data_IF_759406103838
#
_entry.id   IF_759406103838
#
_cell.length_a   1.000
_cell.length_b   1.000
_cell.length_c   1.000
_cell.angle_alpha   90.00
_cell.angle_beta   90.00
_cell.angle_gamma   90.00
#
_symmetry.space_group_name_H-M   'P 1'
#
loop_
_entity.id
_entity.type
_entity.pdbx_description
1 polymer ?
#
# COMPACT_ATOMS: atom_id res chain seq x y z
N UNK A 1 20.05 7.70 15.68
CA UNK A 1 21.04 7.35 17.22
C UNK A 1 21.69 5.90 16.97
N UNK A 2 20.90 4.74 16.49
CA UNK A 2 21.22 3.78 16.95
C UNK A 2 21.94 3.20 15.73
N UNK A 3 22.05 3.54 14.44
CA UNK A 3 22.73 3.03 13.12
C UNK A 3 23.99 3.23 13.03
N UNK A 4 25.01 2.99 14.29
CA UNK A 4 26.69 2.99 14.50
C UNK A 4 26.47 1.60 15.54
N UNK A 5 25.26 0.97 16.25
CA UNK A 5 25.77 -0.22 16.96
C UNK A 5 25.22 -1.26 16.28
N UNK A 6 26.27 -2.80 16.97
CA UNK A 6 26.41 -4.33 15.81
C UNK A 6 24.97 -4.40 16.65
N UNK A 7 24.55 -5.43 16.24
CA UNK A 7 23.27 -6.53 16.84
C UNK A 7 23.30 -6.39 18.47
N UNK A 8 24.80 -7.14 19.06
CA UNK A 8 25.07 -7.64 19.87
C UNK A 8 25.51 -6.81 21.14
N UNK A 9 25.96 -5.50 20.50
CA UNK A 9 25.73 -4.16 21.42
C UNK A 9 23.97 -3.65 21.98
N UNK A 10 23.52 -3.71 20.93
CA UNK A 10 21.85 -3.20 21.08
C UNK A 10 20.68 -4.03 21.45
N UNK A 11 21.55 -5.43 21.79
CA UNK A 11 20.69 -6.57 22.36
C UNK A 11 20.98 -6.31 23.75
N UNK A 12 22.38 -6.33 24.25
CA UNK A 12 22.97 -5.79 25.39
C UNK A 12 22.53 -4.60 26.02
N UNK A 13 22.53 -3.59 25.19
CA UNK A 13 21.75 -2.20 25.78
C UNK A 13 20.58 -2.04 26.34
N UNK A 14 19.57 -3.08 25.29
CA UNK A 14 18.26 -3.05 26.02
C UNK A 14 17.96 -3.96 27.14
N UNK A 15 18.76 -5.20 27.13
CA UNK A 15 19.02 -5.81 28.42
C UNK A 15 19.20 -5.03 29.59
N UNK A 16 20.43 -4.72 29.32
CA UNK A 16 21.03 -3.85 30.90
C UNK A 16 19.61 -2.74 31.10
N UNK A 17 18.63 -1.68 30.22
CA UNK A 17 17.92 -1.32 30.71
C UNK A 17 16.72 -1.81 30.87
N UNK A 18 16.41 -2.97 30.85
CA UNK A 18 15.35 -3.46 31.35
C UNK A 18 15.26 -4.00 32.57
N UNK A 19 16.66 -4.49 32.76
CA UNK A 19 17.22 -5.24 34.12
C UNK A 19 17.01 -3.62 34.96
N UNK A 20 17.35 -2.51 34.64
CA UNK A 20 17.13 -1.22 34.99
C UNK A 20 16.08 -0.67 35.80
N UNK A 21 14.82 -1.07 34.95
CA UNK A 21 13.23 -0.90 34.65
C UNK A 21 12.71 -1.71 35.44
N UNK A 22 13.21 -3.10 36.15
CA UNK A 22 12.81 -3.88 36.68
C UNK A 22 13.39 -3.57 38.86
N UNK A 23 14.52 -3.05 38.49
CA UNK A 23 14.49 -2.94 39.50
C UNK A 23 14.30 -1.38 40.15
N UNK A 24 13.32 -0.46 39.10
CA UNK A 24 12.59 0.56 39.46
C UNK A 24 11.40 0.25 39.64
N UNK A 25 10.73 -0.62 39.84
CA UNK A 25 9.45 -1.61 40.24
C UNK A 25 9.34 -1.94 40.95
N UNK A 26 10.79 -2.23 42.17
CA UNK A 26 10.15 -2.90 43.26
C UNK A 26 10.21 -1.56 44.19
N UNK A 27 9.85 -1.18 44.75
CA UNK A 27 9.00 -0.21 46.08
C UNK A 27 8.41 -0.57 46.96
N UNK A 28 8.23 -0.32 47.81
CA UNK A 28 7.64 -0.53 49.33
C UNK A 28 6.74 0.75 49.28
N UNK A 29 5.04 0.67 48.55
CA UNK A 29 4.02 1.70 49.44
C UNK A 29 2.79 1.03 49.88
N UNK A 30 1.46 1.52 49.88
CA UNK A 30 0.34 1.22 50.72
C UNK A 30 -0.23 0.48 49.88
N UNK A 31 -0.99 -0.61 50.27
CA UNK A 31 -1.91 -1.23 49.11
C UNK A 31 -2.65 -0.43 48.27
N UNK A 32 -2.89 -0.18 47.31
CA UNK A 32 -3.61 0.08 46.51
C UNK A 32 -3.36 2.28 45.92
N UNK A 33 -2.28 1.93 46.36
CA UNK A 33 -1.31 3.49 45.09
C UNK A 33 0.07 3.22 44.80
N UNK A 34 0.17 2.73 43.97
CA UNK A 34 1.09 2.53 42.58
C UNK A 34 1.55 4.27 42.32
N UNK A 35 2.40 4.67 42.85
CA UNK A 35 3.31 6.02 42.38
C UNK A 35 3.31 5.98 41.51
N UNK A 36 2.77 7.02 40.48
CA UNK A 36 3.72 7.51 39.38
C UNK A 36 4.89 7.14 39.03
N UNK A 37 5.94 7.20 39.19
CA UNK A 37 7.54 6.64 39.18
C UNK A 37 7.41 4.91 38.73
N UNK A 38 6.33 4.25 39.28
CA UNK A 38 6.81 2.63 39.37
C UNK A 38 5.69 2.14 37.63
N UNK A 39 4.38 2.88 37.97
CA UNK A 39 3.67 3.28 36.50
C UNK A 39 4.35 3.35 35.32
N UNK A 40 5.64 4.64 35.30
CA UNK A 40 6.22 4.84 34.39
C UNK A 40 7.13 4.15 34.21
N UNK A 41 8.22 3.26 34.83
CA UNK A 41 8.79 2.36 35.08
C UNK A 41 8.62 1.45 34.35
N UNK A 42 7.14 0.59 34.23
CA UNK A 42 6.30 -0.29 33.77
C UNK A 42 5.98 0.16 32.41
N UNK A 43 5.42 1.29 32.34
CA UNK A 43 5.49 1.36 30.85
C UNK A 43 6.59 1.77 29.81
N UNK A 44 7.47 2.31 30.53
CA UNK A 44 8.95 2.45 29.72
C UNK A 44 9.62 0.37 29.80
N UNK A 45 9.08 -0.50 30.52
CA UNK A 45 9.82 -1.65 30.15
C UNK A 45 8.90 -2.08 29.29
N UNK A 46 7.41 -2.03 28.99
CA UNK A 46 6.59 -2.69 28.14
C UNK A 46 7.40 -2.16 26.56
N UNK A 47 7.89 -0.71 26.66
CA UNK A 47 8.32 -0.07 25.42
C UNK A 47 9.68 -0.77 25.06
N UNK A 48 10.32 -1.00 25.99
CA UNK A 48 11.84 -1.92 25.66
C UNK A 48 11.86 -3.52 25.76
N UNK A 49 10.79 -4.00 25.56
CA UNK A 49 9.91 -5.08 25.68
C UNK A 49 9.57 -5.65 24.12
N UNK A 50 8.86 -4.22 23.73
CA UNK A 50 8.37 -4.20 22.20
C UNK A 50 9.58 -3.71 21.48
N UNK A 51 10.93 -3.06 21.74
CA UNK A 51 12.11 -2.78 20.91
C UNK A 51 12.94 -3.91 20.85
N UNK A 52 12.67 -4.95 22.07
CA UNK A 52 13.55 -5.87 21.69
C UNK A 52 13.12 -6.89 20.90
N UNK A 53 11.59 -7.25 20.91
CA UNK A 53 10.67 -8.05 19.82
C UNK A 53 11.68 -7.48 18.61
N UNK A 54 11.22 -6.18 18.41
CA UNK A 54 11.32 -5.36 17.11
C UNK A 54 12.84 -5.76 16.76
N UNK A 55 14.15 -6.08 17.61
CA UNK A 55 15.32 -6.33 16.96
C UNK A 55 15.56 -7.61 16.70
N UNK A 56 14.95 -8.24 17.40
CA UNK A 56 14.64 -10.00 17.32
C UNK A 56 14.26 -9.93 15.76
N UNK A 57 13.18 -9.57 15.20
CA UNK A 57 12.54 -9.76 14.18
C UNK A 57 13.44 -8.83 13.29
N UNK A 58 14.10 -7.70 13.41
CA UNK A 58 14.79 -7.47 12.27
C UNK A 58 16.22 -8.44 12.27
N UNK A 59 16.75 -9.00 13.11
CA UNK A 59 17.69 -9.66 12.88
C UNK A 59 17.32 -11.40 11.99
N UNK A 60 16.50 -11.59 12.26
CA UNK A 60 15.95 -12.61 12.18
C UNK A 60 15.28 -12.53 10.19
N UNK A 61 15.05 -11.31 9.98
CA UNK A 61 14.32 -11.02 8.72
C UNK A 61 16.20 -10.22 7.78
N UNK A 62 16.68 -10.01 8.51
CA UNK A 62 18.16 -9.96 7.82
C UNK A 62 19.02 -11.41 7.44
N UNK A 63 18.92 -12.57 8.40
CA UNK A 63 19.05 -13.92 8.50
C UNK A 63 18.31 -14.52 7.15
N UNK A 64 17.14 -14.23 7.23
CA UNK A 64 16.42 -14.70 5.63
C UNK A 64 16.40 -14.56 4.39
N UNK A 65 16.99 -12.99 4.24
CA UNK A 65 17.20 -12.24 3.08
C UNK A 65 18.75 -12.76 2.68
N UNK A 66 19.52 -12.82 4.25
CA UNK A 66 21.17 -13.08 3.49
C UNK A 66 20.93 -14.64 3.01
N UNK A 67 19.92 -15.53 3.66
CA UNK A 67 19.58 -17.12 3.08
C UNK A 67 19.36 -17.09 1.61
N UNK A 68 18.21 -15.82 1.62
CA UNK A 68 17.71 -15.82 -0.16
C UNK A 68 18.46 -15.58 -0.93
N UNK A 69 19.45 -14.48 -0.51
CA UNK A 69 20.96 -14.04 -1.39
C UNK A 69 21.71 -14.93 -1.78
N UNK A 70 21.78 -16.15 -0.68
CA UNK A 70 23.11 -16.71 -0.99
C UNK A 70 22.64 -18.41 -1.67
N UNK A 71 21.73 -18.86 -1.29
CA UNK A 71 20.92 -19.70 -2.19
C UNK A 71 20.46 -19.86 -3.41
N UNK A 72 19.96 -18.17 -3.64
CA UNK A 72 18.62 -18.29 -4.73
C UNK A 72 19.68 -18.91 -6.12
N UNK A 73 20.93 -18.63 -6.39
CA UNK A 73 20.90 -19.25 -7.89
C UNK A 73 21.16 -20.83 -7.76
N UNK A 74 21.72 -21.36 -6.57
CA UNK A 74 21.16 -23.47 -6.58
C UNK A 74 19.96 -23.45 -6.52
N UNK A 75 19.20 -22.53 -5.89
CA UNK A 75 17.28 -22.98 -5.99
C UNK A 75 17.05 -22.41 -7.26
N UNK A 76 17.42 -21.50 -8.40
CA UNK A 76 17.20 -21.33 -9.44
C UNK A 76 17.75 -22.25 -10.87
N UNK A 77 18.87 -23.13 -10.30
CA UNK A 77 19.08 -24.25 -11.14
C UNK A 77 18.18 -25.54 -10.97
N UNK A 78 18.40 -25.81 -9.45
CA UNK A 78 16.88 -26.88 -8.80
C UNK A 78 16.51 -26.51 -9.74
N UNK A 79 14.79 -25.31 -9.70
CA UNK A 79 13.78 -25.31 -10.13
C UNK A 79 14.01 -25.50 -12.02
N UNK A 80 14.75 -25.28 -12.60
CA UNK A 80 15.23 -25.28 -13.84
C UNK A 80 15.30 -26.76 -14.47
N UNK A 81 16.22 -27.46 -13.38
CA UNK A 81 16.35 -28.90 -13.47
C UNK A 81 15.13 -29.59 -13.84
N UNK A 82 14.01 -29.14 -12.36
CA UNK A 82 12.55 -29.29 -12.56
C UNK A 82 11.65 -29.59 -13.21
N UNK A 83 11.82 -28.24 -13.91
CA UNK A 83 10.99 -27.92 -15.25
C UNK A 83 11.03 -28.61 -16.44
N UNK A 84 12.66 -28.70 -16.51
CA UNK A 84 13.30 -29.87 -17.51
C UNK A 84 12.75 -30.95 -17.50
N UNK A 85 12.85 -31.98 -15.92
CA UNK A 85 12.34 -32.96 -15.64
C UNK A 85 10.50 -33.33 -16.03
N UNK A 86 9.77 -31.84 -15.70
CA UNK A 86 8.51 -32.00 -16.13
C UNK A 86 8.31 -32.13 -17.67
N UNK A 87 9.09 -31.17 -18.15
CA UNK A 87 8.55 -31.64 -19.88
C UNK A 87 9.13 -32.65 -20.79
N UNK A 88 10.34 -33.46 -19.35
CA UNK A 88 10.78 -34.67 -20.21
C UNK A 88 9.47 -35.66 -20.27
N UNK A 89 8.75 -35.37 -18.91
CA UNK A 89 7.82 -36.11 -18.52
C UNK A 89 6.68 -36.17 -19.42
N UNK A 90 6.32 -34.77 -19.97
CA UNK A 90 5.27 -34.78 -21.07
C UNK A 90 5.25 -35.49 -22.32
N UNK A 91 6.74 -34.98 -22.87
CA UNK A 91 6.82 -35.52 -24.12
C UNK A 91 6.70 -37.17 -23.94
N UNK A 92 7.35 -37.74 -22.90
CA UNK A 92 6.96 -39.19 -22.60
C UNK A 92 5.69 -39.58 -22.78
N UNK A 93 4.93 -39.45 -21.94
CA UNK A 93 3.51 -39.37 -21.87
C UNK A 93 3.03 -39.54 -23.68
N UNK A 94 2.74 -37.87 -24.28
CA UNK A 94 2.00 -37.48 -25.02
C UNK A 94 2.74 -38.03 -26.61
N UNK A 95 3.78 -38.35 -26.84
CA UNK A 95 4.29 -38.65 -27.67
C UNK A 95 4.57 -38.14 -29.07
N UNK A 96 4.10 -36.23 -28.70
CA UNK A 96 5.06 -34.97 -29.91
C UNK A 96 5.16 -34.14 -28.17
N UNK A 97 5.91 -33.60 -29.28
CA UNK A 97 6.56 -32.46 -28.70
C UNK A 97 5.65 -31.07 -29.06
N UNK A 98 4.82 -30.53 -27.64
CA UNK A 98 3.83 -29.48 -27.56
C UNK A 98 4.87 -28.12 -27.68
N UNK A 99 4.73 -28.41 -28.79
CA UNK A 99 5.18 -27.07 -29.88
C UNK A 99 4.82 -25.34 -28.76
N UNK A 100 4.46 -25.83 -27.35
CA UNK A 100 4.37 -24.45 -26.78
C UNK A 100 5.64 -23.99 -26.15
N UNK A 101 6.21 -23.21 -27.04
CA UNK A 101 7.77 -22.85 -26.13
C UNK A 101 7.41 -22.13 -25.18
N UNK A 102 8.40 -21.88 -24.45
CA UNK A 102 8.56 -21.45 -23.45
C UNK A 102 7.69 -20.65 -23.51
N UNK A 103 6.53 -20.78 -22.39
CA UNK A 103 5.22 -19.50 -21.94
C UNK A 103 5.81 -18.66 -21.55
N UNK A 104 6.08 -17.84 -22.07
CA UNK A 104 7.02 -16.63 -21.28
C UNK A 104 6.26 -16.47 -19.69
N UNK A 105 7.33 -16.41 -19.13
CA UNK A 105 6.75 -16.06 -17.76
C UNK A 105 6.15 -14.49 -17.81
N UNK A 106 5.02 -14.55 -17.40
CA UNK A 106 4.62 -13.01 -17.42
C UNK A 106 5.63 -12.01 -17.30
N UNK A 107 5.41 -10.62 -17.42
CA UNK A 107 7.00 -9.90 -17.56
C UNK A 107 6.68 -8.97 -16.36
N UNK A 108 5.46 -9.58 -15.37
CA UNK A 108 5.40 -8.59 -14.13
C UNK A 108 6.11 -8.96 -12.71
N UNK A 109 7.15 -10.04 -12.97
CA UNK A 109 7.49 -10.19 -12.00
C UNK A 109 8.95 -10.63 -11.64
N UNK A 110 10.05 -9.76 -13.07
CA UNK A 110 11.23 -9.62 -13.10
C UNK A 110 11.56 -8.33 -12.34
N UNK A 111 11.28 -8.25 -10.72
CA UNK A 111 12.62 -7.16 -10.15
C UNK A 111 13.89 -7.70 -10.89
N UNK A 112 14.04 -6.31 -11.48
CA UNK A 112 15.04 -5.66 -12.14
C UNK A 112 16.16 -6.04 -10.86
N UNK A 113 17.56 -6.87 -11.76
CA UNK A 113 17.91 -7.15 -11.10
C UNK A 113 19.07 -6.11 -10.21
N UNK A 114 19.11 -5.00 -10.38
CA UNK A 114 19.35 -3.81 -9.96
C UNK A 114 18.35 -3.79 -8.80
N UNK A 115 17.67 -3.91 -8.70
CA UNK A 115 16.34 -3.44 -7.37
C UNK A 115 17.10 -4.49 -5.96
N UNK A 116 17.39 -5.94 -6.69
CA UNK A 116 17.90 -7.05 -5.90
C UNK A 116 19.12 -6.67 -5.59
N UNK A 117 20.23 -6.26 -6.23
CA UNK A 117 21.36 -5.19 -5.50
C UNK A 117 21.01 -4.29 -4.12
N UNK A 118 20.19 -3.08 -5.03
CA UNK A 118 20.28 -2.06 -3.65
C UNK A 118 19.65 -2.92 -2.63
N UNK A 119 18.25 -3.92 -2.62
CA UNK A 119 17.98 -4.51 -1.13
C UNK A 119 19.19 -5.09 -0.69
N UNK A 120 19.50 -5.98 -1.37
CA UNK A 120 20.71 -6.33 -0.22
C UNK A 120 21.46 -5.75 0.42
N UNK A 121 22.03 -4.65 -0.32
CA UNK A 121 22.88 -3.42 0.50
C UNK A 121 22.50 -2.82 1.46
N UNK A 122 20.96 -2.74 1.13
CA UNK A 122 20.20 -2.17 1.97
C UNK A 122 20.09 -2.68 3.70
N UNK A 123 19.50 -4.30 3.23
CA UNK A 123 19.09 -5.07 4.49
C UNK A 123 20.12 -6.12 4.40
N UNK A 124 21.38 -6.05 3.81
CA UNK A 124 21.85 -7.88 4.42
C UNK A 124 23.33 -7.14 4.46
N UNK A 125 23.97 -6.21 4.08
CA UNK A 125 25.00 -5.10 4.73
C UNK A 125 26.29 -5.64 3.85
N UNK A 126 27.57 -5.16 3.94
CA UNK A 126 28.75 -5.69 3.05
C UNK A 126 29.21 -6.79 3.57
N UNK A 127 29.26 -7.39 4.71
CA UNK A 127 29.71 -8.47 5.92
C UNK A 127 29.55 -9.36 4.76
N UNK A 128 28.55 -9.89 4.24
CA UNK A 128 28.09 -10.68 3.13
C UNK A 128 28.76 -11.65 2.34
N UNK A 129 30.33 -10.93 1.98
CA UNK A 129 31.25 -11.54 0.87
C UNK A 129 32.54 -12.43 2.15
N UNK A 130 32.16 -12.73 3.66
CA UNK A 130 32.57 -13.29 3.96
C UNK A 130 32.88 -14.79 3.49
N UNK A 131 32.77 -15.91 2.59
CA UNK A 131 32.77 -16.60 1.52
C UNK A 131 33.31 -17.84 2.71
N UNK A 132 32.67 -18.72 2.89
CA UNK A 132 32.59 -20.09 3.36
C UNK A 132 34.02 -20.28 3.00
N UNK A 133 34.90 -20.00 3.05
CA UNK A 133 35.95 -20.95 3.62
C UNK A 133 36.02 -22.42 3.96
N UNK A 134 36.05 -23.34 4.08
CA UNK A 134 36.09 -24.48 4.24
C UNK A 134 37.41 -24.93 4.92
N UNK A 135 37.02 -25.55 6.18
CA UNK A 135 38.83 -24.92 7.16
C UNK A 135 39.31 -26.31 6.88
N UNK A 136 40.43 -25.32 6.02
CA UNK A 136 41.83 -26.20 5.91
C UNK A 136 42.93 -25.20 6.88
N UNK A 137 42.95 -25.73 8.02
CA UNK A 137 44.31 -25.44 8.58
C UNK A 137 45.47 -25.47 8.04
N UNK A 138 45.88 -23.81 7.93
CA UNK A 138 47.43 -23.32 7.43
C UNK A 138 47.80 -22.21 7.85
N UNK A 139 48.29 -22.16 8.92
CA UNK A 139 48.44 -20.48 9.41
C UNK A 139 49.80 -19.56 8.42
N UNK A 140 48.74 -18.85 7.74
CA UNK A 140 50.01 -17.68 7.16
C UNK A 140 49.38 -16.51 7.53
N UNK A 141 50.16 -15.80 7.54
CA UNK A 141 50.28 -14.17 8.54
C UNK A 141 48.95 -13.37 7.39
N UNK A 142 48.83 -12.15 8.53
CA UNK A 142 47.64 -11.24 8.49
C UNK A 142 48.18 -10.40 7.53
N UNK A 143 48.02 -9.69 6.38
CA UNK A 143 48.10 -8.67 5.77
C UNK A 143 46.79 -7.91 5.94
N UNK A 144 46.90 -7.13 6.09
CA UNK A 144 45.54 -6.14 6.46
C UNK A 144 45.22 -5.72 5.36
N UNK A 145 43.57 -6.64 4.53
CA UNK A 145 43.32 -6.33 3.73
C UNK A 145 42.96 -5.05 3.50
N UNK A 146 43.64 -3.80 2.88
CA UNK A 146 42.93 -2.29 2.00
C UNK A 146 42.17 -2.92 1.17
N UNK A 147 41.01 -2.90 1.30
CA UNK A 147 40.21 -2.75 0.30
C UNK A 147 38.91 -2.79 0.45
N UNK A 148 37.88 -1.93 1.87
CA UNK A 148 36.69 -1.40 1.94
C UNK A 148 35.90 -1.07 0.39
N UNK A 149 35.55 -2.03 0.02
CA UNK A 149 35.39 -1.84 -1.77
C UNK A 149 34.39 -0.03 -1.47
N UNK A 150 35.15 0.52 -2.61
CA UNK A 150 34.49 2.18 -2.36
C UNK A 150 33.05 1.86 -2.56
N UNK A 151 32.17 2.20 -1.83
CA UNK A 151 30.45 1.94 -1.77
C UNK A 151 30.66 3.36 -3.60
N UNK A 152 30.02 2.35 -4.60
CA UNK A 152 29.52 3.36 -5.66
C UNK A 152 28.82 4.21 -5.32
N UNK A 153 29.03 5.97 -5.52
CA UNK A 153 28.42 7.16 -5.56
C UNK A 153 27.67 7.21 -6.40
N UNK A 154 26.09 7.93 -6.46
CA UNK A 154 25.69 8.60 -7.45
C UNK A 154 24.88 10.02 -7.27
N UNK A 155 24.97 10.51 -8.12
CA UNK A 155 24.41 12.41 -7.90
C UNK A 155 23.17 12.43 -8.36
N UNK A 156 22.37 12.94 -7.15
CA UNK A 156 21.09 13.53 -7.24
C UNK A 156 20.42 14.69 -8.06
N UNK A 157 19.61 14.31 -8.91
CA UNK A 157 19.53 15.40 -10.31
C UNK A 157 19.00 16.38 -9.58
N UNK A 158 18.22 16.33 -8.13
CA UNK A 158 17.63 17.65 -7.75
C UNK A 158 18.42 18.25 -6.48
N UNK A 159 18.86 17.52 -5.91
CA UNK A 159 19.48 18.44 -5.02
C UNK A 159 21.29 18.37 -5.48
N UNK A 160 22.07 17.64 -6.24
CA UNK A 160 23.43 17.36 -6.77
C UNK A 160 24.21 17.17 -5.87
N UNK A 161 23.57 16.40 -4.65
CA UNK A 161 24.56 15.67 -3.75
C UNK A 161 24.42 14.50 -4.42
N UNK A 162 25.97 13.69 -4.20
CA UNK A 162 26.36 12.26 -3.90
C UNK A 162 26.22 11.32 -2.84
N UNK A 163 25.83 10.46 -2.94
CA UNK A 163 24.51 9.59 -1.91
C UNK A 163 25.39 7.79 -2.76
N UNK A 164 25.19 6.83 -1.44
CA UNK A 164 25.47 5.89 -2.24
C UNK A 164 24.51 5.42 -3.16
N UNK A 165 24.93 4.20 -4.23
CA UNK A 165 23.65 3.96 -4.69
C UNK A 165 23.02 2.86 -4.68
N UNK A 166 22.71 2.86 -3.66
CA UNK A 166 22.04 1.92 -2.93
C UNK A 166 20.81 2.57 -2.24
N UNK A 167 21.66 4.10 -2.48
CA UNK A 167 20.17 4.88 -1.48
C UNK A 167 19.28 5.89 -2.79
N UNK A 168 19.90 5.48 -4.18
CA UNK A 168 19.49 6.11 -5.56
C UNK A 168 18.30 5.28 -6.02
N UNK A 169 17.01 6.28 -6.65
CA UNK A 169 16.27 5.90 -7.32
C UNK A 169 16.27 6.16 -8.75
N UNK A 170 16.26 5.06 -9.54
CA UNK A 170 16.18 5.55 -11.32
C UNK A 170 14.99 5.67 -11.62
N UNK A 171 14.84 6.55 -11.91
CA UNK A 171 13.51 6.98 -13.25
C UNK A 171 13.63 6.24 -14.24
N UNK A 172 12.45 5.81 -15.11
CA UNK A 172 12.53 6.03 -16.26
C UNK A 172 12.87 6.23 -17.65
N UNK A 173 13.25 8.09 -17.43
CA UNK A 173 14.28 8.81 -18.16
C UNK A 173 15.37 8.43 -17.75
N UNK A 174 15.83 7.40 -16.98
CA UNK A 174 17.52 7.33 -16.19
C UNK A 174 17.84 8.14 -15.31
N UNK A 175 17.02 9.73 -14.86
CA UNK A 175 17.88 10.56 -13.98
C UNK A 175 17.83 9.40 -12.45
N UNK A 176 18.85 9.95 -11.75
CA UNK A 176 18.49 9.34 -10.67
C UNK A 176 18.78 10.54 -9.17
N UNK A 177 17.26 10.29 -8.20
CA UNK A 177 17.40 10.84 -7.04
C UNK A 177 17.53 10.46 -5.52
N UNK A 178 17.64 10.83 -4.79
CA UNK A 178 18.39 10.56 -3.56
C UNK A 178 16.77 10.25 -2.58
N UNK A 179 16.85 9.39 -1.64
CA UNK A 179 15.63 9.14 -1.16
C UNK A 179 14.72 10.55 -0.57
N UNK A 180 15.16 11.39 0.00
CA UNK A 180 14.68 12.72 0.41
C UNK A 180 14.00 13.37 -0.91
N UNK A 181 14.59 13.97 -1.87
CA UNK A 181 14.30 14.26 -2.98
C UNK A 181 12.96 13.59 -3.49
N UNK A 182 12.80 12.16 -4.01
CA UNK A 182 12.10 11.29 -4.57
C UNK A 182 10.57 11.45 -3.78
N UNK A 183 10.57 11.35 -2.44
CA UNK A 183 10.07 11.78 -0.95
C UNK A 183 9.41 13.33 -1.28
N UNK A 184 9.70 13.80 -1.53
CA UNK A 184 9.29 15.67 -1.80
C UNK A 184 8.87 15.73 -3.54
N UNK A 185 8.95 14.93 -3.96
CA UNK A 185 8.08 14.83 -5.17
C UNK A 185 6.80 14.28 -5.23
N UNK A 186 6.93 12.91 -4.74
CA UNK A 186 5.48 12.18 -4.27
C UNK A 186 4.90 13.37 -3.55
N UNK A 187 5.52 14.09 -2.27
CA UNK A 187 4.23 14.82 -1.23
C UNK A 187 4.16 15.41 -2.38
N UNK A 188 4.60 16.33 -2.86
CA UNK A 188 4.42 17.66 -3.96
C UNK A 188 3.35 17.46 -4.71
N UNK A 189 2.84 16.03 -5.25
CA UNK A 189 2.03 15.34 -6.21
C UNK A 189 0.57 15.25 -5.68
N UNK A 190 0.98 14.56 -4.43
CA UNK A 190 0.01 14.45 -3.17
C UNK A 190 -0.59 15.78 -3.00
N UNK A 191 -0.15 17.01 -2.71
CA UNK A 191 -0.78 18.14 -2.42
C UNK A 191 -1.35 19.33 -3.25
N UNK A 192 -0.51 18.67 -4.81
CA UNK A 192 -1.19 19.48 -6.00
C UNK A 192 -1.38 18.50 -6.97
N UNK A 193 -2.63 18.21 -7.68
CA UNK A 193 -3.41 17.46 -8.29
C UNK A 193 -2.86 17.95 -10.07
N UNK A 194 -1.96 19.04 -10.23
CA UNK A 194 -1.37 19.33 -11.53
C UNK A 194 0.13 18.82 -11.68
N UNK A 195 0.32 18.52 -10.64
CA UNK A 195 1.73 17.96 -10.26
C UNK A 195 1.63 16.20 -10.19
N UNK A 196 0.03 15.53 -10.44
CA UNK A 196 -0.14 14.47 -10.25
C UNK A 196 -0.15 13.87 -11.40
N UNK A 197 0.35 12.78 -11.76
CA UNK A 197 1.60 11.68 -11.17
C UNK A 197 2.66 12.42 -11.18
N UNK A 198 3.89 12.66 -10.24
CA UNK A 198 5.38 12.59 -10.33
C UNK A 198 6.11 12.63 -11.02
N UNK A 199 6.45 13.27 -11.98
CA UNK A 199 6.95 13.64 -13.33
C UNK A 199 8.54 13.64 -12.87
N UNK A 200 9.42 13.08 -14.48
CA UNK A 200 10.69 13.08 -14.30
C UNK A 200 10.80 13.57 -15.80
N UNK A 201 11.27 14.29 -16.74
CA UNK A 201 11.32 14.29 -17.99
C UNK A 201 9.98 14.78 -18.95
N UNK A 202 9.26 15.04 -17.82
CA UNK A 202 7.85 14.68 -18.60
C UNK A 202 7.38 12.70 -18.63
N UNK A 203 8.06 12.26 -17.90
CA UNK A 203 7.88 10.59 -17.54
C UNK A 203 7.31 10.28 -16.43
N UNK A 204 6.35 9.90 -16.11
CA UNK A 204 5.38 9.28 -14.52
C UNK A 204 6.41 8.69 -14.17
N UNK A 205 6.78 8.59 -12.75
CA UNK A 205 7.58 7.82 -12.04
C UNK A 205 6.95 6.99 -11.28
N UNK A 206 7.02 5.77 -11.30
CA UNK A 206 5.66 5.03 -10.84
C UNK A 206 6.20 4.52 -9.51
N UNK A 207 5.09 4.06 -8.56
CA UNK A 207 5.12 3.95 -7.34
C UNK A 207 5.69 2.80 -7.49
N UNK A 208 5.58 1.49 -7.89
CA UNK A 208 5.68 -0.01 -7.84
C UNK A 208 7.05 0.34 -7.66
N UNK A 209 8.63 0.88 -8.79
CA UNK A 209 9.36 0.59 -8.26
C UNK A 209 10.59 1.39 -7.28
N UNK A 210 10.02 1.94 -6.57
CA UNK A 210 10.15 3.22 -5.62
C UNK A 210 9.45 2.86 -4.35
N UNK A 211 8.28 2.08 -4.38
CA UNK A 211 7.99 1.64 -2.74
C UNK A 211 8.71 1.36 -1.87
N UNK A 212 9.92 0.94 -1.82
CA UNK A 212 10.89 0.75 -1.04
C UNK A 212 12.09 1.83 -0.54
N UNK A 213 11.65 2.43 -1.29
CA UNK A 213 12.58 3.59 -1.24
C UNK A 213 11.92 4.94 -0.36
N UNK A 214 10.75 4.81 -0.52
CA UNK A 214 9.84 5.76 0.11
C UNK A 214 9.28 5.63 1.36
N UNK A 215 8.85 6.62 2.70
CA UNK A 215 8.16 5.77 3.66
C UNK A 215 6.64 5.60 3.51
N UNK A 216 6.34 4.37 4.26
CA UNK A 216 5.55 3.25 4.28
C UNK A 216 4.04 4.50 4.12
N UNK A 217 3.85 5.46 5.36
CA UNK A 217 3.02 6.02 4.98
C UNK A 217 2.64 7.18 3.81
N UNK A 218 3.75 7.64 3.70
CA UNK A 218 3.86 8.61 2.20
C UNK A 218 2.94 7.64 1.21
N UNK A 219 3.70 6.33 0.86
CA UNK A 219 3.52 5.60 -0.18
C UNK A 219 1.81 5.34 -0.26
N UNK A 220 1.03 4.85 1.47
CA UNK A 220 -0.06 4.39 1.90
C UNK A 220 -0.94 6.28 1.54
N UNK A 221 -0.43 6.95 1.23
CA UNK A 221 -1.44 8.36 0.78
C UNK A 221 -1.29 8.68 -0.13
N UNK A 222 -0.15 8.47 -1.50
CA UNK A 222 -0.17 8.49 -2.67
C UNK A 222 -0.95 7.77 -3.25
N UNK A 223 -1.51 6.29 -3.05
CA UNK A 223 -2.03 5.21 -3.47
C UNK A 223 -3.55 5.81 -2.99
N UNK A 224 -4.00 6.43 -1.69
CA UNK A 224 -5.38 7.07 -1.43
C UNK A 224 -5.65 8.04 -2.29
N UNK A 225 -4.46 9.35 -2.76
CA UNK A 225 -4.99 10.23 -3.87
C UNK A 225 -5.12 9.34 -5.48
N UNK A 226 -4.34 8.59 -5.27
CA UNK A 226 -4.13 8.06 -6.88
C UNK A 226 -5.83 7.61 -7.18
N UNK A 227 -6.44 7.02 -6.13
CA UNK A 227 -7.76 6.64 -6.82
C UNK A 227 -8.61 8.27 -6.83
N UNK A 228 -8.58 8.93 -5.59
CA UNK A 228 -8.92 10.09 -5.53
C UNK A 228 -8.87 11.03 -7.01
N UNK A 229 -7.65 11.02 -7.00
CA UNK A 229 -7.44 11.50 -9.15
C UNK A 229 -7.96 11.05 -10.43
N UNK A 230 -7.98 9.14 -10.05
CA UNK A 230 -8.19 8.65 -11.03
C UNK A 230 -9.87 8.58 -11.11
N UNK A 231 -10.68 9.21 -9.79
CA UNK A 231 -12.05 8.59 -10.06
C UNK A 231 -13.05 10.05 -10.87
N UNK A 232 -13.50 9.87 -11.39
CA UNK A 232 -14.17 11.02 -12.14
C UNK A 232 -15.36 11.43 -11.33
N UNK A 233 -16.26 11.47 -11.10
CA UNK A 233 -17.18 11.78 -10.34
C UNK A 233 -16.83 11.86 -8.75
N UNK A 234 -15.69 12.44 -8.07
CA UNK A 234 -15.32 12.42 -7.22
C UNK A 234 -16.78 12.74 -5.91
N UNK A 235 -16.80 12.09 -4.91
CA UNK A 235 -18.11 13.04 -3.75
C UNK A 235 -17.08 12.95 -2.84
N UNK A 236 -17.29 13.90 -2.14
CA UNK A 236 -16.55 14.09 -1.01
C UNK A 236 -17.14 14.51 0.06
N UNK A 237 -17.16 14.01 1.61
CA UNK A 237 -17.74 14.81 2.72
C UNK A 237 -18.45 15.96 2.83
N UNK A 238 -19.83 16.17 2.35
CA UNK A 238 -19.88 17.49 2.89
C UNK A 238 -19.81 18.45 4.17
N UNK A 239 -19.30 17.51 4.82
CA UNK A 239 -18.87 18.70 6.32
C UNK A 239 -17.40 19.26 5.70
N UNK A 240 -17.36 20.57 5.47
CA UNK A 240 -16.54 21.45 5.46
C UNK A 240 -15.08 20.74 6.32
N UNK A 241 -15.24 20.70 7.29
CA UNK A 241 -14.19 20.26 8.38
C UNK A 241 -14.23 18.84 8.22
N UNK A 242 -14.43 18.07 7.63
CA UNK A 242 -13.92 16.98 7.05
C UNK A 242 -13.34 16.71 5.43
N UNK A 243 -14.21 16.95 4.90
CA UNK A 243 -14.15 17.05 3.39
C UNK A 243 -13.13 15.90 2.87
N UNK A 244 -13.46 15.00 3.51
CA UNK A 244 -12.64 13.61 3.64
C UNK A 244 -13.58 12.99 1.48
N UNK A 245 -12.73 12.48 0.86
CA UNK A 245 -12.98 11.29 -0.18
C UNK A 245 -13.46 10.55 -0.42
N UNK A 246 -14.47 9.80 -0.26
CA UNK A 246 -15.36 8.78 -0.32
C UNK A 246 -15.32 8.07 -1.32
N UNK A 247 -14.62 6.80 -1.50
CA UNK A 247 -14.27 5.82 -2.70
C UNK A 247 -15.96 4.93 -3.16
N UNK A 248 -15.91 4.89 -4.12
CA UNK A 248 -17.40 3.97 -4.31
C UNK A 248 -18.05 2.70 -3.77
N UNK A 249 -16.57 1.67 -3.04
CA UNK A 249 -17.41 1.19 -1.96
C UNK A 249 -18.51 1.38 -0.79
N UNK A 250 -18.14 2.87 -0.45
CA UNK A 250 -19.02 3.73 0.48
C UNK A 250 -19.83 4.44 0.34
N UNK A 251 -20.64 4.10 -1.10
CA UNK A 251 -21.91 4.94 -1.89
C UNK A 251 -22.88 4.05 -1.71
N UNK A 252 -23.53 3.97 -1.31
CA UNK A 252 -25.11 2.95 -1.76
C UNK A 252 -26.23 3.97 -2.39
N UNK A 253 -26.56 3.84 -3.81
CA UNK A 253 -27.35 4.66 -4.34
C UNK A 253 -26.78 6.08 -4.81
N UNK A 254 -27.50 7.02 -3.97
CA UNK A 254 -27.18 8.30 -4.10
C UNK A 254 -26.77 8.89 -2.59
N UNK A 255 -26.02 8.00 -1.86
CA UNK A 255 -26.19 8.08 -0.36
C UNK A 255 -24.61 7.47 -0.54
N UNK A 256 -23.51 8.36 -0.02
CA UNK A 256 -22.22 8.47 0.32
C UNK A 256 -21.62 8.49 1.47
N UNK A 257 -21.33 7.60 2.37
CA UNK A 257 -21.36 7.61 4.01
C UNK A 257 -19.67 7.46 3.72
N UNK A 258 -19.09 8.73 4.94
CA UNK A 258 -18.10 9.25 5.08
C UNK A 258 -17.11 8.07 6.10
N UNK A 259 -16.11 7.48 5.44
CA UNK A 259 -15.23 6.47 6.37
C UNK A 259 -14.45 7.12 7.69
N UNK A 260 -14.43 8.80 7.65
CA UNK A 260 -13.62 9.48 8.75
C UNK A 260 -14.66 9.65 9.78
N UNK A 261 -15.69 10.55 9.65
CA UNK A 261 -17.02 10.94 10.55
C UNK A 261 -18.58 10.14 10.18
N UNK A 262 -18.44 9.14 9.32
CA UNK A 262 -20.11 8.32 9.33
C UNK A 262 -20.94 9.32 8.55
N UNK A 263 -20.36 11.08 8.99
CA UNK A 263 -21.30 11.62 7.87
C UNK A 263 -22.26 11.08 6.61
N UNK A 264 -23.53 11.29 6.05
CA UNK A 264 -23.87 10.88 4.79
C UNK A 264 -23.95 11.77 3.86
N UNK A 265 -23.63 11.97 2.38
CA UNK A 265 -23.62 12.94 1.53
C UNK A 265 -24.05 12.14 0.17
N UNK A 266 -25.23 13.52 -0.16
CA UNK A 266 -25.48 13.23 -1.13
C UNK A 266 -24.93 13.04 -2.44
N UNK A 267 -24.89 11.93 -3.68
CA UNK A 267 -24.24 12.05 -4.65
C UNK A 267 -24.57 12.87 -5.86
N UNK A 268 -25.86 13.23 -5.74
CA UNK A 268 -25.91 14.14 -6.60
C UNK A 268 -25.60 15.55 -6.43
N UNK A 269 -26.46 16.52 -5.34
CA UNK A 269 -26.06 17.58 -4.66
C UNK A 269 -24.38 17.66 -4.32
N UNK A 270 -23.83 17.05 -3.91
CA UNK A 270 -22.72 16.53 -3.16
C UNK A 270 -23.07 17.29 -1.32
N UNK A 271 -24.42 17.85 -0.90
CA UNK A 271 -24.82 18.09 -0.26
C UNK A 271 -25.06 17.08 0.90
N UNK A 272 -25.56 17.54 1.96
CA UNK A 272 -25.87 16.52 3.20
C UNK A 272 -27.25 15.83 2.24
N UNK A 273 -27.16 14.24 2.70
CA UNK A 273 -27.99 13.28 2.29
C UNK A 273 -29.48 13.60 3.27
N UNK A 274 -30.33 13.85 2.08
CA UNK A 274 -31.68 14.05 2.48
C UNK A 274 -33.12 13.11 2.31
N UNK A 275 -34.15 13.32 2.60
CA UNK A 275 -35.20 12.31 2.17
C UNK A 275 -35.95 12.54 1.10
N UNK A 276 -36.15 11.70 -0.04
CA UNK A 276 -36.77 11.81 -0.99
C UNK A 276 -35.89 11.95 -1.88
N UNK A 277 -36.29 12.60 -3.14
CA UNK A 277 -35.54 12.79 -4.44
C UNK A 277 -34.68 14.06 -4.24
N UNK A 278 -33.73 14.00 -4.95
CA UNK A 278 -32.77 15.06 -4.88
C UNK A 278 -33.33 16.36 -5.92
N UNK A 279 -33.87 17.75 -4.95
CA UNK A 279 -33.91 18.58 -6.10
C UNK A 279 -33.25 19.26 -7.55
N UNK A 280 -31.65 18.53 -7.55
CA UNK A 280 -30.56 18.84 -8.27
C UNK A 280 -30.56 17.86 -9.13
N UNK A 281 -31.33 16.80 -8.91
CA UNK A 281 -31.48 15.32 -10.03
C UNK A 281 -32.16 15.64 -11.05
N UNK A 282 -31.78 16.91 -12.31
CA UNK A 282 -32.30 16.89 -13.41
C UNK A 282 -33.11 16.29 -14.04
N UNK A 283 -32.71 14.94 -14.21
CA UNK A 283 -33.24 13.94 -14.80
C UNK A 283 -34.66 13.80 -14.10
N UNK A 284 -34.26 13.62 -12.76
CA UNK A 284 -35.96 13.23 -12.16
C UNK A 284 -36.82 14.11 -12.43
N UNK A 285 -36.23 15.61 -11.99
CA UNK A 285 -37.18 16.56 -12.01
C UNK A 285 -37.60 16.83 -13.79
N UNK A 286 -36.95 16.75 -14.58
CA UNK A 286 -37.52 16.42 -16.03
C UNK A 286 -38.51 15.48 -15.88
N UNK A 287 -38.63 14.44 -15.55
CA UNK A 287 -39.41 13.05 -15.19
C UNK A 287 -40.43 13.79 -14.81
N UNK A 288 -40.60 14.69 -13.65
CA UNK A 288 -41.53 15.11 -12.64
C UNK A 288 -42.65 16.25 -13.72
N UNK A 289 -41.54 16.92 -14.50
CA UNK A 289 -42.09 18.12 -15.38
C UNK A 289 -43.13 17.37 -16.86
N UNK A 290 -42.50 16.53 -17.18
CA UNK A 290 -43.23 15.65 -17.71
C UNK A 290 -44.59 14.99 -17.74
N UNK A 291 -44.68 14.41 -16.46
CA UNK A 291 -45.75 14.29 -15.63
C UNK A 291 -46.85 14.81 -15.05
N UNK A 292 -46.08 16.19 -14.86
CA UNK A 292 -46.82 16.70 -14.77
C UNK A 292 -48.09 17.84 -15.93
N UNK A 293 -47.24 17.95 -16.97
CA UNK A 293 -47.73 17.73 -18.15
C UNK A 293 -48.93 16.75 -19.23
N UNK A 294 -48.58 15.64 -18.27
CA UNK A 294 -49.44 14.42 -18.91
C UNK A 294 -50.34 14.26 -18.06
N UNK A 295 -50.45 14.69 -16.29
CA UNK A 295 -51.16 14.61 -15.89
C UNK A 295 -51.01 13.38 -14.74
N UNK A 296 -50.11 12.98 -15.10
CA UNK A 296 -49.23 11.16 -14.31
C UNK A 296 -49.01 11.78 -13.15
N UNK A 297 -49.65 11.11 -11.89
CA UNK A 297 -49.26 11.12 -10.10
C UNK A 297 -48.19 10.47 -9.56
N UNK A 298 -47.82 10.76 -8.93
CA UNK A 298 -46.81 9.64 -8.00
C UNK A 298 -47.70 8.79 -7.15
N UNK A 299 -47.43 7.80 -7.32
CA UNK A 299 -47.86 6.72 -5.77
C UNK A 299 -47.84 7.17 -4.39
N UNK A 300 -48.09 7.27 -3.67
CA UNK A 300 -48.15 7.77 -2.46
C UNK A 300 -47.51 6.96 -1.43
N UNK A 301 -47.13 5.38 -1.75
CA UNK A 301 -46.73 4.20 -1.13
C UNK A 301 -45.73 4.19 -1.80
N UNK A 302 -45.15 3.88 -3.10
CA UNK A 302 -43.94 3.03 -3.75
C UNK A 302 -43.08 4.47 -4.50
N UNK A 303 -44.17 5.46 -5.17
CA UNK A 303 -43.53 6.51 -5.62
C UNK A 303 -43.14 6.91 -7.31
N UNK A 304 -43.70 5.21 -7.73
CA UNK A 304 -43.87 5.32 -9.23
C UNK A 304 -44.64 6.17 -9.88
N UNK A 305 -44.92 6.73 -11.15
CA UNK A 305 -45.73 7.20 -11.53
C UNK A 305 -46.75 6.34 -12.10
N UNK A 306 -48.09 7.03 -12.21
CA UNK A 306 -48.45 6.25 -12.94
C UNK A 306 -49.60 7.43 -13.47
N UNK A 307 -50.15 6.54 -14.71
CA UNK A 307 -51.20 7.51 -15.76
C UNK A 307 -53.12 6.62 -15.97
N UNK A 308 -53.90 8.04 -15.45
CA UNK A 308 -54.98 7.64 -15.26
C UNK A 308 -55.42 8.16 -16.19
N UNK A 309 -55.72 7.05 -17.67
CA UNK A 309 -56.02 7.22 -18.66
C UNK A 309 -57.48 7.64 -18.68
N UNK A 310 -58.46 6.64 -18.29
CA UNK A 310 -59.86 7.22 -18.05
C UNK A 310 -60.40 5.71 -16.86
N UNK A 311 -61.50 6.80 -15.84
CA UNK A 311 -61.87 6.06 -14.59
C UNK A 311 -61.96 7.10 -13.20
N UNK A 312 -62.22 6.07 -12.44
CA UNK A 312 -62.80 6.78 -11.04
C UNK A 312 -62.18 6.86 -10.23
N UNK A 313 -61.73 7.78 -9.68
CA UNK A 313 -60.44 8.77 -8.99
C UNK A 313 -59.74 7.83 -7.84
N UNK A 314 -60.78 6.56 -7.31
CA UNK A 314 -60.27 5.43 -6.78
C UNK A 314 -59.34 4.51 -7.38
N UNK A 315 -57.99 4.58 -6.93
CA UNK A 315 -57.15 4.22 -7.65
C UNK A 315 -56.33 2.85 -6.21
N UNK A 316 -56.85 1.85 -6.32
CA UNK A 316 -56.13 0.73 -5.34
C UNK A 316 -55.04 0.49 -5.63
N UNK A 317 -54.29 -0.02 -5.10
CA UNK A 317 -52.71 -0.86 -4.96
C UNK A 317 -52.86 -2.03 -5.57
N UNK A 318 -52.40 -2.21 -7.51
CA UNK A 318 -52.12 -3.59 -7.54
C UNK A 318 -51.10 -3.36 -7.64
N UNK A 319 -50.13 -4.21 -6.84
CA UNK A 319 -48.78 -4.78 -7.00
C UNK A 319 -48.91 -5.66 -7.60
N UNK A 320 -48.83 -5.80 -9.06
CA UNK A 320 -48.44 -7.02 -9.79
C UNK A 320 -47.23 -6.84 -9.90
N UNK A 321 -46.40 -8.19 -8.87
CA UNK A 321 -45.76 -9.06 -9.51
C UNK A 321 -45.99 -9.55 -11.32
N UNK A 322 -45.19 -9.78 -11.75
CA UNK A 322 -45.52 -9.76 -13.16
C UNK A 322 -45.67 -9.14 -14.08
N UNK A 323 -44.91 -7.71 -14.84
CA UNK A 323 -45.18 -7.48 -15.82
C UNK A 323 -45.02 -8.31 -17.31
N UNK A 324 -46.42 -8.34 -17.97
CA UNK A 324 -46.70 -8.36 -19.15
C UNK A 324 -47.73 -7.44 -19.89
N UNK A 325 -46.70 -6.34 -21.31
CA UNK A 325 -47.18 -5.42 -21.75
C UNK A 325 -48.34 -6.27 -22.91
N UNK A 326 -49.48 -5.56 -22.50
CA UNK A 326 -50.66 -6.02 -23.90
C UNK A 326 -50.80 -4.55 -24.68
N UNK A 327 -50.38 -4.58 -25.29
CA UNK A 327 -50.74 -3.55 -26.19
C UNK A 327 -52.67 -3.74 -26.69
N UNK A 328 -52.91 -2.99 -26.35
CA UNK A 328 -54.87 -2.68 -27.29
C UNK A 328 -54.52 -1.74 -28.26
N UNK A 329 -54.67 -1.94 -29.71
CA UNK A 329 -55.67 -1.21 -30.66
C UNK A 329 -56.08 -0.08 -30.27
#
# INVERSE_FOLDING_TARGET
MFDSFDQASLDLIIELQLQDAQNLIKGKHKAGETPDGELAAELFKLELESLASFHVDQAMSRSIAHAAVTDGEVIRSLVAEEQQAERDRELAINGEASTHGPGTAAPDTAIEDDMVKKLVALYVGEDGRSGTAAASSSKRAARPSTSRAAIEKRRCVACMTDVPYFETVRCPCTHEYCRACIADLFQSAINDESLFPPRCCSQPIPLGLNQIFLPARLAGQYRAKELEYSTKNRTYCHRATCSTFIPAPFIRGEIATCVKCQSKTCTICKGSSHDGDCPEDVATMDLLNVAAQNGWQRCYSCRRMVDLEVGCNHISELIRRDASFVKAN
#
